data_IF_132297739475
#
_entry.id   IF_132297739475
#
_cell.length_a   1.000
_cell.length_b   1.000
_cell.length_c   1.000
_cell.angle_alpha   90.00
_cell.angle_beta   90.00
_cell.angle_gamma   90.00
#
_symmetry.space_group_name_H-M   'P 1'
#
loop_
_entity.id
_entity.type
_entity.pdbx_description
1 polymer ?
#
# COMPACT_ATOMS: atom_id res chain seq x y z
N UNK A 1 -2.39 -25.64 -66.16
CA UNK A 1 -2.41 -24.54 -64.88
C UNK A 1 -2.32 -25.62 -63.88
N UNK A 2 -1.33 -25.47 -63.09
CA UNK A 2 -1.15 -25.74 -61.22
C UNK A 2 -1.84 -25.03 -60.48
N UNK A 3 -3.13 -25.53 -59.48
CA UNK A 3 -3.96 -25.11 -58.65
C UNK A 3 -2.74 -25.52 -57.46
N UNK A 4 -2.24 -24.25 -57.09
CA UNK A 4 -1.44 -24.50 -55.85
C UNK A 4 -2.71 -24.24 -54.70
N UNK A 5 -2.86 -25.06 -53.71
CA UNK A 5 -4.03 -25.03 -52.79
C UNK A 5 -3.00 -24.70 -51.53
N UNK A 6 -3.31 -23.19 -50.76
CA UNK A 6 -2.76 -22.80 -49.99
C UNK A 6 -3.46 -23.14 -48.46
N UNK A 7 -3.00 -24.01 -47.42
CA UNK A 7 -3.71 -24.81 -46.61
C UNK A 7 -3.17 -23.76 -45.65
N UNK A 8 -4.32 -22.75 -45.38
CA UNK A 8 -3.73 -21.61 -43.75
C UNK A 8 -3.99 -22.47 -42.68
N UNK A 9 -3.09 -22.91 -41.66
CA UNK A 9 -3.66 -23.29 -40.43
C UNK A 9 -3.84 -22.26 -39.63
N UNK A 10 -5.25 -22.55 -39.29
CA UNK A 10 -5.28 -21.66 -37.87
C UNK A 10 -5.00 -21.81 -37.00
N UNK A 11 -3.29 -21.58 -36.39
CA UNK A 11 -3.39 -21.90 -35.07
C UNK A 11 -3.94 -20.94 -33.60
N UNK A 12 -5.34 -21.59 -33.63
CA UNK A 12 -6.12 -20.70 -32.30
C UNK A 12 -5.21 -20.61 -30.96
N UNK A 13 -4.37 -19.81 -31.27
CA UNK A 13 -4.15 -19.74 -29.48
C UNK A 13 -4.84 -19.45 -28.81
N UNK A 14 -5.55 -20.58 -27.54
CA UNK A 14 -6.35 -20.22 -26.60
C UNK A 14 -5.56 -19.29 -25.57
N UNK A 15 -5.93 -17.89 -25.66
CA UNK A 15 -6.02 -17.25 -24.38
C UNK A 15 -6.43 -17.42 -22.98
N UNK A 16 -5.70 -18.25 -22.49
CA UNK A 16 -6.11 -18.64 -21.39
C UNK A 16 -6.68 -17.68 -20.39
N UNK A 17 -7.74 -16.67 -20.06
CA UNK A 17 -7.65 -15.79 -19.10
C UNK A 17 -6.89 -16.27 -17.52
N UNK A 18 -6.51 -15.07 -17.20
CA UNK A 18 -5.79 -15.06 -15.72
C UNK A 18 -6.65 -15.13 -15.26
N UNK A 19 -6.94 -16.03 -14.08
CA UNK A 19 -8.06 -16.23 -13.04
C UNK A 19 -7.57 -15.28 -11.46
N UNK A 20 -8.09 -14.55 -10.94
CA UNK A 20 -7.07 -13.75 -9.69
C UNK A 20 -8.33 -14.59 -8.33
N UNK A 21 -7.18 -14.51 -7.22
CA UNK A 21 -7.87 -15.86 -6.31
C UNK A 21 -6.97 -15.67 -5.24
N UNK A 22 -8.11 -15.38 -3.91
CA UNK A 22 -7.13 -15.40 -2.84
C UNK A 22 -7.11 -17.03 -2.31
N UNK A 23 -6.00 -17.66 -1.96
CA UNK A 23 -5.96 -18.58 -1.19
C UNK A 23 -5.49 -18.52 0.27
N UNK A 24 -6.90 -19.08 0.84
CA UNK A 24 -6.81 -18.69 2.59
C UNK A 24 -6.06 -19.85 3.60
N UNK A 25 -4.92 -19.97 4.10
CA UNK A 25 -4.54 -21.08 5.05
C UNK A 25 -5.50 -21.51 6.31
N UNK A 26 -5.22 -22.93 6.30
CA UNK A 26 -6.34 -23.43 7.34
C UNK A 26 -5.58 -23.08 9.07
N UNK A 27 -4.14 -22.60 9.27
CA UNK A 27 -4.04 -22.03 10.37
C UNK A 27 -2.20 -21.53 9.82
N UNK A 28 -1.53 -21.11 11.30
CA UNK A 28 -0.32 -20.40 11.03
C UNK A 28 0.33 -21.52 12.81
N UNK A 29 1.32 -22.34 12.26
CA UNK A 29 1.54 -23.44 13.03
C UNK A 29 2.92 -22.97 14.18
N UNK A 30 3.72 -21.82 12.99
CA UNK A 30 4.00 -21.31 14.30
C UNK A 30 3.75 -20.22 15.51
N UNK A 31 2.80 -19.93 15.55
CA UNK A 31 1.38 -18.73 15.78
C UNK A 31 2.18 -18.75 17.62
N UNK A 32 1.68 -19.86 18.16
CA UNK A 32 2.07 -20.06 19.55
C UNK A 32 3.77 -19.74 19.86
N UNK A 33 4.53 -19.96 19.26
CA UNK A 33 6.24 -19.60 19.25
C UNK A 33 6.12 -18.28 19.28
N UNK A 34 5.50 -17.42 18.05
CA UNK A 34 5.72 -16.09 17.49
C UNK A 34 5.16 -15.28 18.71
N UNK A 35 3.99 -15.55 19.47
CA UNK A 35 3.12 -15.15 20.64
C UNK A 35 4.25 -15.17 21.71
N UNK A 36 4.90 -16.16 21.72
CA UNK A 36 5.57 -16.06 23.31
C UNK A 36 6.72 -14.51 22.91
N UNK A 37 7.21 -14.30 21.69
CA UNK A 37 7.95 -13.36 22.13
C UNK A 37 7.53 -12.01 21.01
N UNK A 38 6.18 -11.88 21.38
CA UNK A 38 5.26 -11.14 20.49
C UNK A 38 5.93 -9.21 20.23
N UNK A 39 7.17 -8.73 20.91
CA UNK A 39 8.00 -8.05 20.36
C UNK A 39 8.93 -8.19 18.91
N UNK A 40 9.05 -9.55 18.79
CA UNK A 40 9.93 -9.62 17.47
C UNK A 40 8.70 -9.59 16.01
N UNK A 41 7.48 -9.27 16.54
CA UNK A 41 6.69 -9.11 15.10
C UNK A 41 6.34 -7.69 14.62
N UNK A 42 7.08 -6.60 15.48
CA UNK A 42 6.71 -5.37 15.14
C UNK A 42 8.49 -4.83 15.51
N UNK A 43 8.27 -3.22 15.16
CA UNK A 43 9.31 -2.24 15.25
C UNK A 43 9.38 -2.15 16.91
N UNK A 44 9.97 -1.39 17.79
CA UNK A 44 10.06 -1.20 18.93
C UNK A 44 8.83 -0.09 19.08
N UNK A 45 8.59 1.34 18.40
CA UNK A 45 7.57 1.85 18.06
C UNK A 45 6.29 1.62 18.11
N UNK A 46 6.04 0.43 16.95
CA UNK A 46 4.68 -0.44 16.87
C UNK A 46 4.18 -1.53 18.52
N UNK A 47 5.49 -1.67 19.02
CA UNK A 47 5.29 -2.78 20.29
C UNK A 47 4.85 -1.98 21.61
N UNK A 48 5.40 -0.56 21.49
CA UNK A 48 5.31 0.12 22.84
C UNK A 48 4.24 0.87 22.36
N UNK A 49 3.54 1.57 21.08
CA UNK A 49 2.80 1.62 20.87
C UNK A 49 0.95 0.57 21.42
N UNK A 50 0.87 -0.28 20.73
CA UNK A 50 0.24 -1.52 20.90
C UNK A 50 -0.15 -1.77 22.61
N UNK A 51 0.82 -1.87 23.43
CA UNK A 51 0.60 -1.35 25.15
C UNK A 51 0.09 -0.71 25.63
N UNK A 52 0.79 0.48 25.16
CA UNK A 52 0.47 1.96 25.55
C UNK A 52 -1.18 1.85 25.25
N UNK A 53 -1.86 1.62 24.24
CA UNK A 53 -3.20 1.86 24.03
C UNK A 53 -3.87 0.61 24.50
N UNK A 54 -3.10 -0.40 25.00
CA UNK A 54 -3.63 -1.88 25.14
C UNK A 54 -4.52 -2.65 24.46
N UNK A 55 -4.25 -2.82 23.18
CA UNK A 55 -3.88 -3.52 21.78
C UNK A 55 -3.53 -4.75 21.92
N UNK A 56 -4.66 -5.49 22.01
CA UNK A 56 -4.54 -7.05 21.64
C UNK A 56 -3.00 -7.44 20.75
N UNK A 57 -2.57 -7.90 21.34
CA UNK A 57 -1.11 -9.17 20.28
C UNK A 57 -1.65 -10.22 20.06
N UNK A 58 -1.94 -10.85 18.52
CA UNK A 58 -2.73 -12.01 18.48
C UNK A 58 -2.63 -12.89 17.66
N UNK A 59 -3.12 -13.57 17.11
CA UNK A 59 -3.05 -14.45 16.06
C UNK A 59 -2.85 -13.79 14.28
N UNK A 60 -3.37 -12.37 14.73
CA UNK A 60 -3.68 -11.77 13.18
C UNK A 60 -2.34 -11.04 13.12
N UNK A 61 -1.69 -10.57 14.27
CA UNK A 61 -0.21 -10.38 14.17
C UNK A 61 0.99 -11.16 13.25
N UNK A 62 0.68 -11.96 13.61
CA UNK A 62 1.46 -13.58 13.30
C UNK A 62 1.62 -13.54 11.65
N UNK A 63 2.80 -13.72 10.79
CA UNK A 63 3.14 -13.58 9.73
C UNK A 63 2.53 -14.64 9.19
N UNK A 64 1.84 -15.30 7.99
CA UNK A 64 1.62 -15.98 6.74
C UNK A 64 2.98 -16.99 7.60
N UNK A 65 2.27 -18.69 7.32
CA UNK A 65 3.58 -19.28 7.79
C UNK A 65 4.34 -19.91 6.34
N UNK A 66 5.51 -19.39 6.47
CA UNK A 66 6.59 -19.39 5.45
C UNK A 66 6.74 -21.30 4.41
N UNK A 67 6.67 -21.66 5.40
CA UNK A 67 6.79 -23.34 4.78
C UNK A 67 5.56 -23.63 3.54
N UNK A 68 3.87 -22.76 3.68
CA UNK A 68 2.57 -22.71 3.09
C UNK A 68 3.12 -22.39 1.57
N UNK A 69 3.49 -20.99 1.89
CA UNK A 69 4.01 -20.63 0.71
C UNK A 69 4.80 -20.66 -0.02
N UNK A 70 6.14 -21.54 0.41
CA UNK A 70 6.78 -22.40 -0.49
C UNK A 70 6.20 -23.62 -0.93
N UNK A 71 5.26 -24.07 -0.49
CA UNK A 71 5.02 -25.45 -0.69
C UNK A 71 4.11 -25.35 -2.31
N UNK A 72 3.35 -24.01 -2.44
CA UNK A 72 2.70 -23.21 -3.28
C UNK A 72 3.75 -22.57 -4.52
N UNK A 73 4.45 -21.81 -4.22
CA UNK A 73 6.01 -21.54 -4.58
C UNK A 73 6.47 -22.73 -5.45
N UNK A 74 6.28 -24.00 -5.00
CA UNK A 74 7.44 -25.00 -5.84
C UNK A 74 5.78 -25.68 -7.22
N UNK A 75 4.97 -24.96 -6.81
CA UNK A 75 3.78 -25.81 -8.02
C UNK A 75 3.31 -24.74 -9.25
N UNK A 76 3.30 -24.76 -10.27
CA UNK A 76 3.29 -24.11 -11.93
C UNK A 76 1.62 -23.98 -11.45
N UNK A 77 1.59 -22.91 -13.05
CA UNK A 77 -0.05 -22.83 -13.58
C UNK A 77 -0.27 -20.93 -12.92
N UNK A 78 -0.04 -20.61 -11.79
CA UNK A 78 -0.21 -19.38 -10.75
C UNK A 78 1.00 -18.60 -10.47
N UNK A 79 1.09 -17.45 -10.35
CA UNK A 79 2.04 -16.92 -9.50
C UNK A 79 1.41 -16.31 -8.62
N UNK A 80 2.05 -15.68 -7.18
CA UNK A 80 1.64 -15.61 -6.06
C UNK A 80 2.31 -14.43 -5.86
N UNK A 81 1.08 -13.05 -5.99
CA UNK A 81 1.51 -11.53 -5.98
C UNK A 81 1.23 -10.76 -4.76
N UNK A 82 0.56 -11.20 -3.85
CA UNK A 82 0.70 -10.73 -2.76
C UNK A 82 0.32 -11.58 -0.95
N UNK A 83 0.76 -11.65 0.07
CA UNK A 83 0.47 -11.93 1.05
C UNK A 83 -0.53 -11.29 2.39
N UNK A 84 -1.56 -11.90 3.20
CA UNK A 84 -1.77 -11.34 4.11
C UNK A 84 -1.98 -11.86 5.61
N UNK A 85 -1.53 -11.76 6.33
CA UNK A 85 -1.21 -11.92 7.87
C UNK A 85 -2.38 -12.14 8.49
N UNK A 86 -3.32 -10.99 8.61
CA UNK A 86 -4.51 -10.31 8.74
C UNK A 86 -5.27 -11.57 8.51
N UNK A 87 -5.72 -11.81 7.28
CA UNK A 87 -6.49 -12.95 6.47
C UNK A 87 -6.03 -14.27 6.25
N UNK A 88 -4.78 -14.25 6.30
CA UNK A 88 -3.90 -15.97 6.67
C UNK A 88 -3.97 -16.46 5.45
N UNK A 89 -3.53 -15.18 4.59
CA UNK A 89 -3.97 -16.00 2.92
C UNK A 89 -2.49 -15.67 1.89
N UNK A 90 -2.79 -16.03 0.53
CA UNK A 90 -1.83 -15.76 -0.54
C UNK A 90 -2.96 -14.76 -1.92
N UNK A 91 -2.83 -14.02 -2.48
CA UNK A 91 -3.40 -13.49 -3.60
C UNK A 91 -2.27 -14.35 -4.84
N UNK A 92 -3.14 -14.66 -5.63
CA UNK A 92 -2.59 -15.47 -7.10
C UNK A 92 -3.11 -15.16 -8.14
N UNK A 93 -2.46 -15.20 -9.21
CA UNK A 93 -3.10 -15.04 -10.86
C UNK A 93 -2.79 -16.23 -11.26
N UNK A 94 -3.66 -16.73 -12.23
CA UNK A 94 -3.36 -17.80 -13.07
C UNK A 94 -4.15 -18.84 -13.81
N UNK A 95 -3.62 -19.57 -13.78
CA UNK A 95 -4.68 -20.99 -14.32
C UNK A 95 -5.66 -21.43 -13.62
N UNK A 96 -7.32 -20.72 -13.93
CA UNK A 96 -8.25 -21.37 -13.16
C UNK A 96 -8.27 -22.87 -12.13
N UNK A 97 -8.05 -23.50 -13.26
CA UNK A 97 -7.76 -25.17 -13.28
C UNK A 97 -5.86 -25.59 -12.19
N UNK A 98 -4.95 -24.63 -12.38
CA UNK A 98 -4.18 -25.05 -11.36
C UNK A 98 -4.67 -23.99 -10.20
N UNK A 99 -5.17 -23.10 -9.72
CA UNK A 99 -5.82 -22.72 -8.89
C UNK A 99 -6.53 -23.42 -7.82
N UNK A 100 -7.88 -23.88 -8.50
CA UNK A 100 -8.67 -25.20 -7.73
C UNK A 100 -7.93 -26.50 -7.41
N UNK A 101 -7.11 -26.72 -7.82
CA UNK A 101 -6.36 -27.81 -7.13
C UNK A 101 -6.10 -27.46 -5.80
N UNK A 102 -5.63 -26.04 -5.72
CA UNK A 102 -4.98 -25.84 -4.58
C UNK A 102 -5.61 -26.15 -3.34
N UNK A 103 -7.23 -26.09 -3.38
CA UNK A 103 -7.90 -26.37 -2.47
C UNK A 103 -7.97 -28.04 -1.88
N UNK A 104 -7.18 -28.92 -2.60
CA UNK A 104 -6.90 -30.19 -1.88
C UNK A 104 -6.02 -30.47 -1.45
N UNK A 105 -5.12 -29.48 -0.79
CA UNK A 105 -3.78 -29.42 0.54
C UNK A 105 -4.41 -29.36 1.21
N UNK A 106 -3.66 -29.73 2.36
CA UNK A 106 -4.22 -30.05 3.78
C UNK A 106 -3.96 -28.90 4.51
N UNK A 107 -3.23 -28.23 3.99
CA UNK A 107 -3.14 -26.35 4.70
C UNK A 107 -3.52 -25.49 3.80
N UNK A 108 -4.33 -25.20 2.72
CA UNK A 108 -5.61 -24.56 2.24
C UNK A 108 -6.96 -24.95 2.77
N UNK A 109 -7.82 -23.90 3.60
CA UNK A 109 -8.76 -23.69 3.99
C UNK A 109 -10.05 -23.50 2.70
N UNK A 110 -9.28 -22.58 1.79
CA UNK A 110 -10.59 -22.42 0.74
C UNK A 110 -9.76 -21.27 -0.21
N UNK A 111 -10.26 -21.44 -1.49
CA UNK A 111 -9.83 -20.82 -3.21
C UNK A 111 -10.96 -19.96 -2.96
N UNK A 112 -10.93 -18.73 -3.28
CA UNK A 112 -12.11 -17.92 -2.96
C UNK A 112 -11.59 -17.22 -4.76
N UNK A 113 -12.08 -17.25 -5.59
CA UNK A 113 -12.01 -16.32 -7.13
C UNK A 113 -12.30 -14.58 -6.89
N UNK A 114 -12.23 -14.11 -7.95
CA UNK A 114 -12.69 -12.53 -6.98
C UNK A 114 -13.43 -12.32 -8.05
N UNK A 115 -13.85 -12.65 -9.32
CA UNK A 115 -14.72 -12.18 -10.44
C UNK A 115 -16.02 -12.56 -9.28
N UNK A 116 -16.51 -13.28 -8.49
CA UNK A 116 -17.63 -13.77 -7.63
C UNK A 116 -17.99 -12.18 -6.72
N UNK A 117 -16.85 -11.52 -6.77
CA UNK A 117 -17.03 -10.19 -5.58
C UNK A 117 -17.16 -8.90 -6.43
N UNK A 118 -17.28 -8.67 -7.44
CA UNK A 118 -17.46 -7.83 -8.68
C UNK A 118 -18.63 -6.69 -8.89
N UNK A 119 -19.95 -7.12 -8.23
CA UNK A 119 -21.17 -6.37 -7.70
C UNK A 119 -21.72 -6.39 -7.26
N UNK A 120 -20.58 -5.70 -5.88
CA UNK A 120 -20.84 -4.91 -5.22
C UNK A 120 -20.15 -3.38 -5.08
N UNK A 121 -20.19 -2.68 -5.62
CA UNK A 121 -20.01 -1.26 -5.86
C UNK A 121 -20.83 -0.64 -5.79
N UNK A 122 -20.86 0.58 -5.04
CA UNK A 122 -21.62 1.47 -4.56
C UNK A 122 -21.04 2.65 -3.76
N UNK A 123 -20.81 3.64 -4.72
CA UNK A 123 -20.29 4.87 -4.50
C UNK A 123 -20.98 6.11 -3.54
N UNK A 124 -20.81 6.85 -2.90
CA UNK A 124 -20.74 7.85 -1.56
C UNK A 124 -20.26 9.39 -2.18
N UNK A 125 -21.23 10.45 -2.81
CA UNK A 125 -20.47 11.36 -2.93
C UNK A 125 -20.24 12.73 -1.69
N UNK A 126 -19.03 12.67 -1.59
CA UNK A 126 -19.29 13.97 -0.61
C UNK A 126 -19.24 15.54 -0.87
N UNK A 127 -19.96 16.26 -0.54
CA UNK A 127 -20.00 17.63 -0.44
C UNK A 127 -19.61 18.24 0.44
N UNK A 128 -18.43 19.73 0.26
CA UNK A 128 -17.68 19.99 1.01
C UNK A 128 -18.56 21.92 0.77
N UNK A 129 -18.71 22.19 2.02
CA UNK A 129 -19.51 23.78 2.26
C UNK A 129 -17.96 24.32 2.87
N UNK A 130 -18.41 25.90 2.07
CA UNK A 130 -16.51 26.79 2.75
C UNK A 130 -17.04 27.96 3.50
N UNK A 131 -16.45 27.79 4.70
CA UNK A 131 -16.51 29.35 5.25
C UNK A 131 -15.24 29.85 5.67
N UNK A 132 -15.17 31.10 5.63
CA UNK A 132 -13.53 31.70 5.75
C UNK A 132 -13.65 32.44 6.94
N UNK A 133 -12.28 32.35 7.69
CA UNK A 133 -11.68 33.04 9.01
C UNK A 133 -10.77 33.82 8.42
N UNK A 134 -10.25 34.83 8.39
CA UNK A 134 -8.98 35.24 8.55
C UNK A 134 -7.87 35.63 9.59
N UNK A 135 -6.72 35.13 10.30
CA UNK A 135 -6.05 35.25 10.84
C UNK A 135 -4.57 35.13 10.41
N UNK A 136 -3.28 35.94 11.38
CA UNK A 136 -2.21 35.95 10.86
C UNK A 136 -1.06 35.03 11.31
N UNK A 137 -0.29 34.55 10.00
CA UNK A 137 0.19 33.43 9.62
C UNK A 137 1.61 33.60 9.95
N UNK A 138 2.12 32.67 10.66
CA UNK A 138 3.90 32.77 11.09
C UNK A 138 4.54 32.42 10.20
N UNK A 139 3.73 30.94 9.37
CA UNK A 139 4.94 30.77 8.15
C UNK A 139 4.08 31.38 6.90
N UNK A 140 5.16 31.86 5.75
CA UNK A 140 4.88 32.38 4.18
C UNK A 140 4.13 30.75 3.17
N UNK A 141 3.16 30.66 3.46
CA UNK A 141 2.92 29.24 2.67
C UNK A 141 2.53 29.72 1.31
N UNK A 142 2.68 31.04 1.02
CA UNK A 142 2.59 31.08 -0.71
C UNK A 142 1.74 30.71 -1.58
N UNK A 143 2.24 29.88 -2.19
CA UNK A 143 1.03 29.17 -3.15
C UNK A 143 0.28 28.09 -2.77
N UNK A 144 0.64 27.36 -1.18
CA UNK A 144 -0.03 26.77 -0.61
C UNK A 144 -1.15 27.02 0.51
N UNK A 145 -1.39 28.87 0.36
CA UNK A 145 -2.03 29.38 1.47
C UNK A 145 -3.63 28.69 1.07
N UNK A 146 -4.15 28.73 0.24
CA UNK A 146 -5.55 28.12 0.16
C UNK A 146 -5.66 26.56 0.55
N UNK A 147 -4.91 25.96 0.17
CA UNK A 147 -5.05 24.88 0.50
C UNK A 147 -5.09 24.30 2.10
N UNK A 148 -3.90 25.35 3.06
CA UNK A 148 -3.13 25.35 4.82
C UNK A 148 -4.43 26.36 5.15
N UNK A 149 -5.20 27.49 4.66
CA UNK A 149 -6.17 27.88 4.77
C UNK A 149 -7.71 27.13 4.95
N UNK A 150 -7.92 26.98 4.35
CA UNK A 150 -9.32 25.61 3.57
C UNK A 150 -9.24 25.37 5.01
N UNK A 151 -8.53 24.68 5.62
CA UNK A 151 -8.40 23.63 6.87
C UNK A 151 -8.08 24.38 8.09
N UNK A 152 -7.99 25.36 8.12
CA UNK A 152 -7.40 26.82 9.39
C UNK A 152 -6.07 25.51 10.16
N UNK A 153 -5.52 25.03 9.14
CA UNK A 153 -4.00 24.38 9.67
C UNK A 153 -3.29 25.71 10.33
N UNK A 154 -3.11 26.75 9.57
CA UNK A 154 -2.29 27.70 10.15
C UNK A 154 -2.33 27.76 11.94
N UNK A 155 -3.45 27.52 12.28
CA UNK A 155 -3.27 27.88 13.87
C UNK A 155 -2.96 26.58 14.48
N UNK A 156 -2.40 25.52 13.66
CA UNK A 156 -1.90 24.12 14.29
C UNK A 156 -0.61 24.49 14.34
N UNK A 157 0.09 24.87 13.26
CA UNK A 157 1.61 25.50 12.77
C UNK A 157 1.96 26.11 13.60
N UNK A 158 1.33 27.54 13.89
CA UNK A 158 1.04 28.62 15.17
C UNK A 158 1.57 27.78 16.34
N UNK A 159 0.95 26.99 16.49
CA UNK A 159 1.07 26.04 18.25
C UNK A 159 2.36 25.03 17.79
N UNK A 160 3.14 25.08 17.03
CA UNK A 160 4.36 23.74 16.59
C UNK A 160 3.75 22.56 16.44
N UNK A 161 2.66 22.39 16.41
CA UNK A 161 1.54 20.86 15.15
C UNK A 161 2.20 20.94 14.09
N UNK A 162 2.79 20.61 13.58
CA UNK A 162 3.40 20.00 12.24
C UNK A 162 3.88 19.24 11.81
N UNK A 163 3.08 18.37 12.94
CA UNK A 163 3.34 16.99 12.80
C UNK A 163 4.63 15.99 13.26
N UNK A 164 5.45 16.97 13.74
CA UNK A 164 6.82 16.29 14.80
C UNK A 164 6.16 14.88 15.71
N UNK A 165 7.36 14.08 15.51
CA UNK A 165 7.08 12.74 16.14
C UNK A 165 6.02 11.58 15.88
N UNK A 166 5.20 12.38 14.79
CA UNK A 166 4.23 11.23 13.83
C UNK A 166 4.99 11.02 12.87
N UNK A 167 4.68 9.47 12.11
CA UNK A 167 4.74 8.99 11.42
C UNK A 167 2.89 9.05 10.71
N UNK A 168 3.97 9.19 9.32
CA UNK A 168 2.33 8.75 8.21
C UNK A 168 3.13 8.23 7.12
N UNK A 169 2.51 6.56 7.03
CA UNK A 169 2.69 6.28 5.44
C UNK A 169 1.78 6.74 4.50
N UNK A 170 2.52 6.92 3.06
CA UNK A 170 1.73 7.38 1.98
C UNK A 170 1.43 5.94 1.23
N UNK A 171 0.46 5.65 0.77
CA UNK A 171 0.25 4.62 0.01
C UNK A 171 -0.19 5.12 -1.60
N UNK A 172 0.92 4.79 -2.87
CA UNK A 172 0.45 5.43 -4.11
C UNK A 172 1.16 4.73 -5.17
N UNK A 173 1.09 5.24 -6.28
CA UNK A 173 1.35 4.78 -7.48
C UNK A 173 2.90 4.73 -8.00
N UNK A 174 4.16 6.01 -6.69
CA UNK A 174 5.09 5.91 -6.85
C UNK A 174 5.68 7.48 -6.13
N UNK A 175 7.44 7.53 -6.26
CA UNK A 175 7.52 8.15 -5.59
C UNK A 175 9.10 9.20 -6.26
N UNK A 176 8.76 8.75 -7.42
CA UNK A 176 10.31 9.35 -8.09
C UNK A 176 10.38 10.93 -7.79
N UNK A 177 11.93 10.95 -7.61
CA UNK A 177 12.73 12.07 -7.33
C UNK A 177 12.16 12.97 -5.88
N UNK A 178 11.74 11.72 -5.02
CA UNK A 178 11.50 12.25 -3.55
C UNK A 178 12.74 12.32 -2.85
N UNK A 179 13.69 11.72 -3.28
CA UNK A 179 15.45 11.88 -2.84
C UNK A 179 16.36 12.77 -3.55
N UNK A 180 15.67 13.59 -4.09
CA UNK A 180 16.49 14.85 -5.10
C UNK A 180 15.92 15.96 -5.25
N UNK A 181 13.90 16.22 -4.96
CA UNK A 181 13.29 17.48 -4.87
C UNK A 181 13.85 18.25 -3.96
N UNK A 182 14.65 19.71 -3.78
CA UNK A 182 14.33 20.53 -2.58
C UNK A 182 12.95 20.15 -2.28
N UNK A 183 12.21 20.48 -2.76
CA UNK A 183 10.81 20.56 -1.75
C UNK A 183 10.67 19.47 -0.74
N UNK A 184 11.96 18.51 -0.21
CA UNK A 184 12.02 17.61 0.11
C UNK A 184 13.41 17.41 0.92
N UNK A 185 14.36 18.32 0.81
CA UNK A 185 15.54 18.60 1.51
C UNK A 185 15.30 18.98 2.95
N UNK A 186 14.01 19.00 3.98
CA UNK A 186 13.97 19.35 5.22
C UNK A 186 13.67 17.57 5.59
N UNK A 187 12.50 17.36 4.58
CA UNK A 187 12.32 15.74 5.16
C UNK A 187 13.84 14.68 5.40
N UNK A 188 14.50 15.19 4.27
CA UNK A 188 15.77 14.11 3.99
C UNK A 188 16.62 14.50 5.17
N UNK A 189 16.99 15.74 5.36
CA UNK A 189 17.73 16.73 6.59
C UNK A 189 17.44 16.01 8.00
N UNK A 190 16.42 15.94 8.28
CA UNK A 190 15.88 15.85 9.77
C UNK A 190 15.95 13.78 9.42
N UNK A 191 16.05 13.14 8.60
CA UNK A 191 15.71 11.73 8.40
C UNK A 191 14.19 11.33 8.92
N UNK A 192 13.34 12.02 8.52
CA UNK A 192 11.83 11.84 8.08
C UNK A 192 11.59 10.90 7.07
N UNK A 193 12.75 11.08 6.26
CA UNK A 193 12.03 10.02 5.18
C UNK A 193 12.44 8.83 5.22
N UNK A 194 11.97 7.98 5.95
CA UNK A 194 12.00 6.45 6.94
C UNK A 194 12.01 5.45 5.80
N UNK A 195 11.89 5.54 4.86
CA UNK A 195 12.23 4.49 3.40
C UNK A 195 10.95 4.32 2.75
N UNK A 196 10.54 3.02 2.08
CA UNK A 196 9.37 2.79 1.35
C UNK A 196 9.60 1.26 1.16
N UNK A 197 8.77 0.96 0.06
CA UNK A 197 8.60 -0.17 -0.68
C UNK A 197 7.88 -0.28 -1.60
N UNK A 198 8.11 -1.10 -2.66
CA UNK A 198 7.22 -1.00 -4.22
C UNK A 198 6.54 -2.55 -4.01
N UNK A 199 5.39 -2.67 -3.63
CA UNK A 199 4.42 -4.02 -3.77
C UNK A 199 4.51 -4.61 -4.93
N UNK A 200 4.36 -3.76 -5.38
CA UNK A 200 4.19 -3.87 -7.06
C UNK A 200 4.88 -4.69 -7.71
N UNK A 201 6.10 -4.63 -7.97
CA UNK A 201 7.19 -5.32 -8.18
C UNK A 201 8.24 -5.61 -7.24
N UNK A 202 7.73 -5.91 -6.12
CA UNK A 202 8.65 -6.46 -5.16
C UNK A 202 9.95 -6.20 -4.84
N UNK A 203 10.27 -4.40 -4.63
CA UNK A 203 11.11 -3.72 -4.58
C UNK A 203 11.60 -3.22 -3.70
N UNK A 204 12.76 -2.64 -3.41
CA UNK A 204 13.23 -1.41 -2.30
C UNK A 204 13.05 -0.17 -2.95
N UNK A 205 12.93 -0.29 -4.24
CA UNK A 205 12.84 1.04 -5.12
C UNK A 205 11.67 1.84 -5.35
N UNK A 206 11.02 2.49 -4.45
CA UNK A 206 9.58 3.15 -4.43
C UNK A 206 10.14 4.17 -5.29
N UNK A 207 11.15 4.82 -5.46
CA UNK A 207 11.46 6.14 -6.01
C UNK A 207 12.11 5.95 -7.60
N UNK A 208 12.09 4.73 -8.19
CA UNK A 208 12.56 4.35 -9.17
C UNK A 208 11.84 5.70 -10.47
N UNK A 209 12.71 6.08 -11.55
CA UNK A 209 11.51 6.97 -12.22
C UNK A 209 11.18 6.58 -13.30
N UNK A 210 11.28 5.42 -13.46
CA UNK A 210 9.76 4.69 -14.18
C UNK A 210 8.36 4.47 -13.44
N UNK A 211 8.30 4.48 -12.18
CA UNK A 211 7.16 4.99 -11.65
C UNK A 211 6.41 6.05 -11.89
N UNK A 212 5.12 6.04 -11.75
CA UNK A 212 4.12 7.20 -11.59
C UNK A 212 4.35 8.57 -11.10
N UNK A 213 4.45 9.76 -11.05
CA UNK A 213 4.75 10.82 -10.25
C UNK A 213 3.42 11.47 -9.45
N UNK A 214 2.36 10.70 -9.20
CA UNK A 214 1.15 10.75 -8.52
C UNK A 214 1.73 11.22 -7.11
N UNK A 215 2.34 9.75 -6.36
CA UNK A 215 2.58 9.69 -4.99
C UNK A 215 3.53 10.70 -4.59
N UNK A 216 4.32 11.19 -5.21
CA UNK A 216 4.90 12.81 -4.95
C UNK A 216 4.40 13.93 -5.14
N UNK A 217 3.37 14.10 -5.86
CA UNK A 217 2.78 15.31 -6.17
C UNK A 217 1.43 15.14 -4.53
N UNK A 218 1.32 13.66 -3.97
CA UNK A 218 0.44 13.59 -3.07
C UNK A 218 1.22 14.06 -1.54
N UNK A 219 2.67 13.37 -2.06
CA UNK A 219 3.20 13.62 -0.27
C UNK A 219 4.01 15.34 -0.39
N UNK A 220 4.05 15.47 -1.60
CA UNK A 220 4.32 17.37 -1.64
C UNK A 220 3.09 17.66 -0.84
N UNK A 221 2.25 17.55 -1.07
CA UNK A 221 0.84 18.33 0.08
C UNK A 221 0.92 18.53 1.63
N UNK A 222 1.89 17.35 1.52
CA UNK A 222 2.14 17.07 3.25
C UNK A 222 3.57 17.49 3.52
N UNK A 223 4.24 16.72 3.32
CA UNK A 223 5.66 16.64 3.61
C UNK A 223 6.50 18.45 3.04
N UNK A 224 6.37 18.59 1.37
CA UNK A 224 7.44 19.76 1.38
C UNK A 224 7.02 21.30 2.08
N UNK A 225 8.62 21.33 2.53
CA UNK A 225 8.86 22.49 2.94
C UNK A 225 9.74 23.63 1.98
N UNK A 226 8.83 24.51 1.39
CA UNK A 226 10.22 25.57 1.21
C UNK A 226 9.23 27.23 1.28
N UNK A 227 9.91 27.64 2.70
CA UNK A 227 9.46 28.61 3.53
C UNK A 227 9.33 29.91 2.52
N UNK A 228 7.91 30.35 2.00
CA UNK A 228 7.92 31.72 1.20
C UNK A 228 7.64 31.01 -0.32
N UNK A 229 7.45 29.98 -0.77
CA UNK A 229 7.16 29.27 -1.74
C UNK A 229 6.31 28.08 -1.59
N UNK A 230 6.47 27.07 -0.72
CA UNK A 230 5.39 26.43 -0.54
C UNK A 230 5.24 25.64 0.38
N UNK A 231 4.34 25.01 1.33
CA UNK A 231 4.48 24.50 2.94
C UNK A 231 3.51 23.60 3.05
N UNK A 232 3.77 22.16 3.22
CA UNK A 232 2.95 21.11 3.01
C UNK A 232 2.07 21.22 4.76
N UNK A 233 1.58 20.36 4.73
CA UNK A 233 0.45 20.34 6.11
C UNK A 233 0.90 19.66 7.51
N UNK A 234 1.83 19.01 7.25
CA UNK A 234 3.00 18.08 8.28
C UNK A 234 3.90 17.90 7.46
N UNK A 235 4.80 19.09 7.70
CA UNK A 235 6.35 19.10 7.16
C UNK A 235 7.24 18.25 8.10
N UNK A 236 7.00 18.37 9.15
CA UNK A 236 7.56 17.90 10.30
C UNK A 236 7.27 16.49 10.77
N UNK A 237 6.22 15.70 10.08
CA UNK A 237 6.18 14.35 9.59
C UNK A 237 7.05 13.78 9.69
N UNK A 238 7.46 12.14 10.08
CA UNK A 238 7.86 11.56 9.22
C UNK A 238 7.24 10.43 8.58
N UNK A 239 8.02 9.94 7.29
CA UNK A 239 7.77 9.28 6.12
C UNK A 239 7.82 8.07 6.00
N UNK A 240 6.52 6.81 5.56
CA UNK A 240 6.87 5.59 5.09
C UNK A 240 6.33 5.65 3.16
N UNK A 241 7.16 5.93 2.45
CA UNK A 241 6.43 5.41 1.03
C UNK A 241 5.81 3.98 0.71
N UNK A 242 4.79 3.77 0.15
CA UNK A 242 4.65 2.08 -0.41
C UNK A 242 3.81 2.72 -1.59
N UNK A 243 4.56 1.85 -2.80
CA UNK A 243 4.12 1.43 -3.99
C UNK A 243 2.83 0.37 -4.04
N UNK A 244 1.45 0.95 -4.21
CA UNK A 244 0.78 -0.20 -3.85
C UNK A 244 -0.31 -0.17 -5.17
N UNK A 245 0.10 0.57 -6.12
CA UNK A 245 -0.65 1.19 -6.94
C UNK A 245 0.20 1.02 -8.48
N UNK A 246 -0.69 0.63 -9.74
CA UNK A 246 -0.29 0.76 -10.86
C UNK A 246 -0.89 1.63 -11.91
N UNK A 247 -1.08 3.07 -12.10
CA UNK A 247 -1.79 3.41 -12.78
C UNK A 247 -2.17 3.53 -14.08
N UNK A 248 -1.47 2.76 -14.74
CA UNK A 248 -1.56 2.63 -16.34
C UNK A 248 -2.68 1.19 -16.21
N UNK A 249 -3.24 0.33 -15.05
CA UNK A 249 -4.13 -0.80 -15.16
C UNK A 249 -4.66 -1.14 -13.65
N UNK A 250 -5.86 -0.68 -13.24
CA UNK A 250 -6.71 -0.71 -12.23
C UNK A 250 -7.28 -2.18 -12.24
N UNK A 251 -6.46 -2.99 -11.11
CA UNK A 251 -6.61 -4.51 -11.43
C UNK A 251 -7.34 -5.06 -10.02
N UNK A 252 -7.63 -5.74 -9.55
CA UNK A 252 -8.14 -6.21 -8.04
C UNK A 252 -6.76 -6.58 -7.33
N UNK A 253 -5.82 -7.16 -7.76
CA UNK A 253 -4.48 -7.10 -6.86
C UNK A 253 -4.07 -5.87 -6.61
N UNK A 254 -3.94 -4.79 -6.66
CA UNK A 254 -3.81 -3.49 -6.22
C UNK A 254 -4.44 -3.43 -4.77
N UNK A 255 -5.73 -3.84 -4.41
CA UNK A 255 -6.13 -4.00 -2.92
C UNK A 255 -5.52 -5.38 -2.17
N UNK A 256 -4.83 -6.07 -2.75
CA UNK A 256 -3.99 -7.07 -1.62
C UNK A 256 -2.70 -6.44 -1.74
N UNK A 257 -2.06 -5.70 -2.79
CA UNK A 257 -0.93 -4.86 -2.27
C UNK A 257 -1.00 -3.75 -1.40
N UNK A 258 -2.57 -3.52 -1.17
CA UNK A 258 -2.53 -2.28 -0.15
C UNK A 258 -2.89 -3.00 1.20
N UNK A 259 -3.19 -3.62 1.13
CA UNK A 259 -3.41 -4.72 2.59
C UNK A 259 -2.12 -5.23 2.93
N UNK A 260 -1.40 -5.75 2.07
CA UNK A 260 -0.03 -5.80 2.61
C UNK A 260 0.77 -4.69 3.21
N UNK A 261 0.65 -4.04 2.42
CA UNK A 261 1.52 -1.91 3.25
C UNK A 261 1.08 -1.81 4.45
N UNK A 262 -0.67 -1.99 4.66
CA UNK A 262 -1.20 -1.93 5.65
C UNK A 262 -0.81 -2.55 7.46
N UNK A 263 -0.75 -4.06 6.78
CA UNK A 263 0.23 -4.60 7.67
C UNK A 263 1.59 -4.53 7.80
N UNK A 264 2.36 -3.79 7.01
CA UNK A 264 3.28 -3.17 6.58
C UNK A 264 3.39 -2.38 7.88
N UNK A 265 2.74 -1.29 7.08
CA UNK A 265 2.55 -0.12 8.28
C UNK A 265 2.35 -0.12 9.66
N UNK A 266 1.49 -1.50 9.99
CA UNK A 266 1.06 -0.99 11.28
C UNK A 266 2.30 -1.91 12.42
N UNK A 267 3.22 -2.82 11.61
CA UNK A 267 3.97 -3.12 12.00
C UNK A 267 5.51 -2.70 12.35
N UNK A 268 5.59 -1.34 11.57
CA UNK A 268 6.46 -0.26 12.06
C UNK A 268 6.20 0.89 12.59
N UNK A 269 4.88 0.73 13.16
CA UNK A 269 4.15 1.75 14.03
C UNK A 269 3.52 2.95 13.64
N UNK A 270 3.18 3.11 12.08
CA UNK A 270 2.72 4.02 11.62
C UNK A 270 1.44 4.68 12.35
N UNK A 271 1.20 6.24 12.57
CA UNK A 271 0.23 6.81 13.31
C UNK A 271 -0.98 6.95 12.08
N UNK A 272 -0.84 7.22 10.75
CA UNK A 272 -1.26 7.87 9.77
C UNK A 272 -1.50 7.12 8.11
N UNK A 273 -2.38 5.99 7.76
CA UNK A 273 -2.04 5.98 6.28
C UNK A 273 -3.05 7.11 6.02
N UNK A 274 -2.24 7.62 4.55
CA UNK A 274 -2.62 8.56 3.92
C UNK A 274 -2.67 7.59 2.29
N UNK A 275 -4.02 7.49 1.74
CA UNK A 275 -4.27 6.63 0.59
C UNK A 275 -4.84 7.38 -0.53
N UNK A 276 -4.13 8.23 -1.38
CA UNK A 276 -5.10 9.02 -2.50
C UNK A 276 -5.57 8.08 -3.40
N UNK A 277 -6.17 7.16 -3.74
CA UNK A 277 -6.74 6.16 -4.33
C UNK A 277 -7.92 6.13 -4.14
N UNK A 278 -8.92 5.14 -5.46
CA UNK A 278 -10.53 5.22 -5.09
C UNK A 278 -10.31 4.03 -6.34
N UNK A 279 -11.27 2.76 -5.83
CA UNK A 279 -11.41 1.65 -6.83
C UNK A 279 -13.31 1.59 -7.07
N UNK A 280 -14.07 1.80 -8.24
CA UNK A 280 -14.90 1.69 -8.53
C UNK A 280 -15.30 0.78 -8.99
#
# INVERSE_FOLDING_TARGET
MKRIFLLVFFISSCAFAQEHALVYFTDKPNAVEALETPANLFSERAYERKLLRGTTIDFLDVPVHEPFISDLKARSGFEIKAKSKWFNCVYVIGERNSIEILESLDHVANVQFLEELSNRSQSIPLKINENKLETEIDFNYASTSNQVRMLNLQNLHEQNLTGNGMIIAVMDSGFPNVNSLVSFENLRNNDNLLGGYDFTNRSEDYSASTLDNHGTLVLSTMAAFRENLYVGTAPDAAYYLFVTEVSATETPVEEAYWVEAAERADSLGVDIINTSLGYT
#
